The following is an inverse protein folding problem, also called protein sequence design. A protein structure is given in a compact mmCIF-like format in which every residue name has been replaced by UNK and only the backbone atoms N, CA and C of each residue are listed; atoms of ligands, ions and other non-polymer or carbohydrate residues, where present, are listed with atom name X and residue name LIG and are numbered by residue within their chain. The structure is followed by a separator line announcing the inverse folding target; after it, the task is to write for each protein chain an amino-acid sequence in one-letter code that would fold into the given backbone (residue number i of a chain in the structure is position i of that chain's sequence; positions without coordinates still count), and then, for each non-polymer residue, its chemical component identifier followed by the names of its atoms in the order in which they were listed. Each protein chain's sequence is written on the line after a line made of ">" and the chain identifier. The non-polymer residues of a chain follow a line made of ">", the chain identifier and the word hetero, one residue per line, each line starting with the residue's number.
data_IF_972824060585
#
_entry.id   IF_972824060585
#
_cell.length_a   1.000
_cell.length_b   1.000
_cell.length_c   1.000
_cell.angle_alpha   90.00
_cell.angle_beta   90.00
_cell.angle_gamma   90.00
#
_symmetry.space_group_name_H-M   'P 1'
#
loop_
_entity.id
_entity.type
_entity.pdbx_description
1 polymer ?
#
# COMPACT_ATOMS: atom_id res chain seq x y z
N UNK A 1 21.21 36.65 -45.39
CA UNK A 1 20.71 34.60 -44.58
C UNK A 1 21.63 34.26 -43.42
N UNK A 2 22.33 35.08 -42.89
CA UNK A 2 23.60 34.45 -41.43
C UNK A 2 22.07 35.48 -40.10
N UNK A 3 21.78 36.29 -40.39
CA UNK A 3 20.75 36.84 -39.28
C UNK A 3 19.54 36.16 -39.00
N UNK A 4 19.31 35.18 -39.81
CA UNK A 4 17.72 34.71 -39.17
C UNK A 4 18.25 33.34 -38.75
N UNK A 5 19.45 33.04 -38.97
CA UNK A 5 20.00 31.22 -37.81
C UNK A 5 20.39 32.18 -36.19
N UNK A 6 21.01 33.72 -36.64
CA UNK A 6 21.16 34.04 -35.15
C UNK A 6 20.07 34.57 -34.30
N UNK A 7 19.12 34.63 -34.99
CA UNK A 7 17.89 35.31 -34.17
C UNK A 7 16.65 33.84 -34.07
N UNK A 8 17.08 32.91 -34.42
CA UNK A 8 16.58 31.81 -34.18
C UNK A 8 17.58 31.24 -32.60
N UNK A 9 18.59 31.36 -32.88
CA UNK A 9 19.10 30.65 -31.74
C UNK A 9 19.23 31.39 -30.34
N UNK A 10 18.59 32.55 -30.77
CA UNK A 10 18.47 33.99 -29.29
C UNK A 10 17.47 33.45 -29.09
N UNK A 11 16.25 33.13 -29.90
CA UNK A 11 14.87 33.18 -29.11
C UNK A 11 14.92 31.54 -28.50
N UNK A 12 15.53 31.05 -29.16
CA UNK A 12 15.85 29.25 -28.18
C UNK A 12 16.83 29.27 -26.75
N UNK A 13 17.73 30.31 -27.10
CA UNK A 13 18.38 30.66 -26.05
C UNK A 13 17.61 31.00 -24.49
N UNK A 14 16.54 32.21 -25.24
CA UNK A 14 15.57 32.99 -24.33
C UNK A 14 14.44 31.95 -23.60
N UNK A 15 14.46 30.64 -24.78
CA UNK A 15 13.36 29.88 -24.22
C UNK A 15 14.05 28.97 -23.36
N UNK A 16 15.25 28.57 -23.27
CA UNK A 16 15.88 27.84 -22.54
C UNK A 16 16.18 28.22 -21.19
N UNK A 17 16.99 29.83 -21.26
CA UNK A 17 16.75 30.33 -20.18
C UNK A 17 15.25 30.77 -19.45
N UNK A 18 14.19 30.87 -19.69
CA UNK A 18 12.66 30.87 -19.33
C UNK A 18 12.17 29.66 -18.95
N UNK A 19 12.64 28.77 -19.49
CA UNK A 19 12.80 26.74 -18.63
C UNK A 19 13.49 26.77 -17.23
N UNK A 20 14.86 26.99 -17.58
CA UNK A 20 15.43 27.00 -16.58
C UNK A 20 15.13 28.20 -15.06
N UNK A 21 14.99 29.48 -15.41
CA UNK A 21 13.99 30.05 -14.52
C UNK A 21 13.01 29.44 -13.99
N UNK A 22 12.04 29.00 -14.94
CA UNK A 22 10.97 27.97 -14.26
C UNK A 22 11.28 26.69 -13.58
N UNK A 23 12.41 26.31 -13.78
CA UNK A 23 13.05 25.00 -12.76
C UNK A 23 13.18 25.63 -11.40
N UNK A 24 14.13 27.09 -11.49
CA UNK A 24 14.33 27.83 -10.16
C UNK A 24 13.19 28.58 -9.55
N UNK A 25 12.52 28.52 -10.08
CA UNK A 25 10.67 29.29 -9.38
C UNK A 25 10.32 27.76 -8.73
N UNK A 26 10.47 26.31 -9.53
CA UNK A 26 9.99 25.80 -9.32
C UNK A 26 10.52 24.90 -7.70
N UNK A 27 12.12 25.33 -7.57
CA UNK A 27 12.52 24.93 -6.55
C UNK A 27 12.90 25.53 -5.45
N UNK A 28 12.42 26.66 -5.91
CA UNK A 28 11.83 28.19 -4.58
C UNK A 28 10.66 27.04 -3.47
N UNK A 29 9.78 26.52 -4.57
CA UNK A 29 8.37 26.28 -4.33
C UNK A 29 8.46 25.12 -3.63
N UNK A 30 9.61 24.01 -3.81
CA UNK A 30 9.77 22.93 -3.03
C UNK A 30 10.86 23.50 -1.47
N UNK A 31 11.63 23.97 -1.41
CA UNK A 31 12.00 24.76 -0.76
C UNK A 31 11.09 25.54 0.28
N UNK A 32 10.32 26.27 -0.21
CA UNK A 32 9.24 26.89 0.78
C UNK A 32 8.10 25.66 1.03
N UNK A 33 7.65 24.71 0.40
CA UNK A 33 6.83 23.29 0.70
C UNK A 33 7.36 22.78 1.86
N UNK A 34 8.99 22.46 1.79
CA UNK A 34 9.77 22.11 2.81
C UNK A 34 9.81 22.87 4.13
N UNK A 35 10.13 23.84 3.69
CA UNK A 35 9.83 25.01 5.25
C UNK A 35 8.53 24.99 5.67
N UNK A 36 7.78 24.90 5.06
CA UNK A 36 6.13 24.96 5.65
C UNK A 36 6.03 23.59 6.36
N UNK A 37 6.31 22.32 5.67
CA UNK A 37 5.96 21.13 6.21
C UNK A 37 6.90 21.19 7.54
N UNK A 38 8.03 21.60 7.87
CA UNK A 38 9.34 21.67 8.89
C UNK A 38 9.09 22.64 9.79
N UNK A 39 7.79 23.71 9.54
CA UNK A 39 7.75 25.39 10.35
C UNK A 39 6.37 25.13 11.35
N UNK A 40 5.73 24.01 10.45
CA UNK A 40 4.00 23.16 11.09
C UNK A 40 4.73 22.15 12.20
N UNK A 41 5.73 21.93 12.31
CA UNK A 41 6.08 21.07 13.74
C UNK A 41 6.00 21.76 14.54
N UNK A 42 4.81 21.86 15.65
CA UNK A 42 4.91 22.37 16.67
C UNK A 42 5.52 22.04 17.98
N UNK A 43 7.10 23.14 17.96
CA UNK A 43 7.85 23.41 18.44
C UNK A 43 7.50 24.46 19.69
N UNK A 44 6.09 24.05 20.56
CA UNK A 44 5.76 24.41 21.96
C UNK A 44 4.17 25.40 21.91
N UNK A 45 3.66 25.13 20.51
CA UNK A 45 2.29 26.14 20.89
C UNK A 45 1.21 24.57 21.42
N UNK A 46 0.21 25.16 22.30
CA UNK A 46 -0.57 23.51 22.74
C UNK A 46 -1.35 23.45 21.93
N UNK A 47 -2.65 22.27 22.35
CA UNK A 47 -3.42 21.67 21.38
C UNK A 47 -3.92 22.59 19.99
N UNK A 48 -3.53 22.65 19.10
CA UNK A 48 -4.38 23.15 18.11
C UNK A 48 -5.58 22.80 17.62
N UNK A 49 -6.50 24.23 17.99
CA UNK A 49 -7.86 24.00 17.49
C UNK A 49 -8.45 23.00 16.47
N UNK A 50 -9.11 22.32 17.12
CA UNK A 50 -9.24 21.09 16.11
C UNK A 50 -10.03 21.12 14.55
N UNK A 51 -10.27 22.59 14.05
CA UNK A 51 -10.62 23.26 13.03
C UNK A 51 -9.38 23.28 11.99
N UNK A 52 -8.30 23.80 12.69
CA UNK A 52 -6.89 23.92 11.42
C UNK A 52 -7.01 23.25 10.23
N UNK A 53 -7.30 23.69 9.13
CA UNK A 53 -7.32 23.01 7.42
C UNK A 53 -5.33 22.66 7.34
N UNK A 54 -4.70 22.96 8.27
CA UNK A 54 -2.85 22.92 8.26
C UNK A 54 -2.65 21.97 9.39
N UNK A 55 -3.38 21.16 9.96
CA UNK A 55 -3.03 20.29 10.70
C UNK A 55 -2.31 19.27 10.19
N UNK A 56 -0.70 19.44 10.35
CA UNK A 56 -0.17 18.43 9.75
C UNK A 56 0.29 17.00 10.86
N UNK A 57 -0.36 16.33 10.71
CA UNK A 57 -0.17 14.78 11.72
C UNK A 57 0.91 14.42 11.64
N UNK A 58 0.99 13.42 12.50
CA UNK A 58 2.31 12.39 11.87
C UNK A 58 2.08 11.53 10.71
N UNK A 59 1.07 11.34 10.43
CA UNK A 59 0.30 10.64 8.77
C UNK A 59 0.86 11.03 7.78
N UNK A 60 0.00 12.50 8.05
CA UNK A 60 0.52 13.28 7.11
C UNK A 60 2.19 13.45 6.19
N UNK A 61 2.80 14.10 8.10
CA UNK A 61 4.25 14.29 7.61
C UNK A 61 5.24 12.80 7.19
N UNK A 62 5.01 11.88 7.34
CA UNK A 62 5.29 10.39 6.73
C UNK A 62 4.92 10.19 5.55
N UNK A 63 3.70 11.01 4.87
CA UNK A 63 3.23 10.40 3.52
C UNK A 63 3.62 11.41 2.92
N UNK A 64 3.50 12.82 2.89
CA UNK A 64 4.28 13.90 1.89
C UNK A 64 5.73 14.24 2.18
N UNK A 65 6.81 13.50 2.90
CA UNK A 65 7.85 12.76 2.75
C UNK A 65 8.49 11.88 1.79
N UNK A 66 7.54 11.00 1.75
CA UNK A 66 7.44 9.92 0.75
C UNK A 66 6.77 10.63 -0.68
N UNK A 67 5.96 11.58 -1.14
CA UNK A 67 5.89 12.15 -2.14
C UNK A 67 6.96 13.00 -2.24
N UNK A 68 7.69 14.10 -1.67
CA UNK A 68 8.80 14.86 -1.53
C UNK A 68 9.94 13.89 -2.17
N UNK A 69 10.23 12.81 -1.40
CA UNK A 69 11.58 11.93 -2.18
C UNK A 69 10.98 11.46 -3.08
N UNK A 70 9.94 10.87 -3.59
CA UNK A 70 9.73 10.34 -5.07
C UNK A 70 9.72 11.11 -5.80
N UNK A 71 9.26 12.61 -5.83
CA UNK A 71 9.26 14.22 -6.55
C UNK A 71 11.26 14.08 -6.73
N UNK A 72 12.23 14.22 -5.60
CA UNK A 72 13.31 14.43 -5.51
C UNK A 72 14.36 13.33 -6.13
N UNK A 73 14.01 12.08 -5.69
CA UNK A 73 14.98 10.76 -6.73
C UNK A 73 14.37 10.25 -7.67
N UNK A 74 13.53 10.99 -8.35
CA UNK A 74 13.08 10.04 -9.32
C UNK A 74 12.17 11.49 -10.40
N UNK A 75 11.55 12.38 -10.04
CA UNK A 75 11.12 13.26 -11.06
C UNK A 75 12.00 13.79 -11.48
N UNK A 76 12.94 14.89 -10.34
CA UNK A 76 13.54 15.58 -10.93
C UNK A 76 14.78 15.23 -11.16
N UNK A 77 15.60 14.06 -10.70
CA UNK A 77 16.59 13.81 -11.38
C UNK A 77 16.99 13.20 -12.55
N UNK A 78 15.54 12.12 -13.61
CA UNK A 78 15.24 12.16 -14.63
C UNK A 78 14.95 13.68 -15.43
N UNK A 79 14.28 14.40 -14.98
CA UNK A 79 14.70 15.89 -15.58
C UNK A 79 15.76 16.66 -15.71
N UNK A 80 16.99 16.33 -14.12
CA UNK A 80 18.11 16.89 -14.76
C UNK A 80 18.86 16.20 -15.93
N UNK A 81 18.91 14.63 -15.70
CA UNK A 81 19.81 14.15 -17.02
C UNK A 81 19.23 14.53 -18.03
N UNK A 82 18.03 14.64 -18.11
CA UNK A 82 17.87 14.95 -19.82
C UNK A 82 17.92 16.57 -20.15
N UNK A 83 18.28 17.16 -19.18
CA UNK A 83 18.37 18.44 -19.43
C UNK A 83 19.85 18.55 -19.51
N UNK A 84 21.12 18.08 -19.00
CA UNK A 84 22.62 17.61 -18.83
C UNK A 84 22.29 16.90 -20.25
N UNK A 85 22.00 16.08 -20.99
CA UNK A 85 22.22 15.56 -22.31
C UNK A 85 21.87 16.24 -22.83
N UNK A 86 20.76 17.20 -22.73
CA UNK A 86 20.58 18.57 -24.13
C UNK A 86 21.64 19.77 -24.13
N UNK A 87 21.63 19.98 -22.81
CA UNK A 87 22.91 21.19 -22.50
C UNK A 87 24.49 20.64 -23.38
N UNK A 88 24.49 19.48 -23.06
CA UNK A 88 26.28 18.50 -23.55
C UNK A 88 26.09 18.63 -24.62
N UNK A 89 24.98 18.40 -25.45
CA UNK A 89 24.91 18.44 -27.07
C UNK A 89 24.84 19.67 -27.75
N UNK A 90 24.74 20.83 -26.58
CA UNK A 90 24.49 22.21 -27.67
C UNK A 90 25.81 22.91 -27.94
N UNK A 91 26.11 22.26 -29.37
CA UNK A 91 27.14 23.31 -29.89
C UNK A 91 26.67 24.25 -30.85
N UNK A 92 27.03 25.54 -30.70
CA UNK A 92 27.13 26.71 -31.55
C UNK A 92 26.80 26.85 -33.15
N UNK A 93 27.44 25.39 -33.52
CA UNK A 93 28.03 25.91 -35.11
C UNK A 93 26.90 24.78 -35.56
N UNK A 94 26.46 25.51 -37.10
CA UNK A 94 25.52 25.03 -37.99
C UNK A 94 25.33 23.57 -38.35
N UNK A 95 24.24 23.29 -37.34
CA UNK A 95 23.64 21.76 -37.55
C UNK A 95 23.23 21.39 -38.97
N UNK A 96 23.37 20.41 -39.95
CA UNK A 96 22.92 20.24 -40.93
C UNK A 96 21.73 19.34 -40.67
N UNK A 97 20.69 19.71 -41.59
CA UNK A 97 19.14 18.90 -41.62
C UNK A 97 18.85 17.86 -40.78
N UNK A 98 19.95 16.69 -41.00
CA UNK A 98 19.55 15.34 -40.26
C UNK A 98 19.51 15.35 -38.67
N UNK A 99 20.18 16.32 -37.98
CA UNK A 99 20.77 16.32 -36.94
C UNK A 99 19.65 17.53 -36.03
N UNK A 100 18.69 18.02 -36.96
CA UNK A 100 18.01 19.60 -36.09
C UNK A 100 16.10 18.20 -35.47
N UNK A 101 15.88 16.93 -36.12
CA UNK A 101 15.09 16.45 -35.44
C UNK A 101 15.29 15.46 -34.19
N UNK A 102 16.87 15.30 -34.33
CA UNK A 102 16.50 14.34 -32.51
C UNK A 102 16.85 15.22 -31.27
N UNK A 103 17.41 16.99 -31.98
CA UNK A 103 17.59 17.69 -30.91
C UNK A 103 16.08 18.11 -30.74
N UNK A 104 15.39 18.43 -31.43
CA UNK A 104 14.20 18.98 -31.30
C UNK A 104 13.03 18.20 -30.41
N UNK A 105 13.24 17.10 -30.44
CA UNK A 105 12.47 15.65 -29.83
C UNK A 105 12.97 15.47 -27.72
N UNK A 106 14.68 16.01 -28.18
CA UNK A 106 14.68 16.00 -26.66
C UNK A 106 14.42 16.88 -25.85
N UNK A 107 14.05 18.27 -26.60
CA UNK A 107 13.81 19.55 -26.13
C UNK A 107 12.01 19.29 -25.61
N UNK A 108 11.29 18.91 -26.34
CA UNK A 108 9.89 18.30 -26.14
C UNK A 108 10.32 17.22 -25.23
N UNK A 109 11.14 16.24 -24.47
CA UNK A 109 11.54 15.65 -23.36
C UNK A 109 11.60 16.25 -22.20
N UNK A 110 12.53 17.44 -22.07
CA UNK A 110 12.65 18.37 -20.88
C UNK A 110 11.26 19.47 -20.62
N UNK A 111 10.69 19.60 -21.74
CA UNK A 111 9.55 20.58 -21.42
C UNK A 111 8.10 19.53 -20.84
N UNK A 112 8.16 18.16 -21.16
CA UNK A 112 7.51 17.04 -21.11
C UNK A 112 7.44 16.62 -19.14
N UNK A 113 9.04 16.87 -18.84
CA UNK A 113 9.41 16.41 -17.99
C UNK A 113 9.26 17.76 -16.87
N UNK A 114 9.35 18.89 -16.94
CA UNK A 114 8.88 20.48 -15.92
C UNK A 114 7.25 19.87 -16.40
N UNK A 115 6.44 19.96 -16.95
CA UNK A 115 4.73 19.62 -16.40
C UNK A 115 4.76 18.61 -15.72
N UNK A 116 5.16 17.38 -16.03
CA UNK A 116 5.18 16.22 -15.34
C UNK A 116 5.55 16.58 -13.46
N UNK A 117 6.92 17.50 -12.98
CA UNK A 117 7.12 17.90 -11.76
C UNK A 117 6.10 18.61 -11.71
N UNK A 118 5.49 19.80 -12.38
CA UNK A 118 4.93 20.84 -11.76
C UNK A 118 3.33 20.14 -11.34
N UNK A 119 2.88 19.40 -12.06
CA UNK A 119 1.78 18.82 -11.92
C UNK A 119 1.97 17.99 -10.20
N UNK A 120 2.84 17.22 -10.29
CA UNK A 120 2.96 16.29 -9.04
C UNK A 120 3.11 17.72 -7.64
N UNK A 121 3.75 18.57 -7.85
CA UNK A 121 4.00 20.04 -6.95
C UNK A 121 2.16 20.45 -6.51
N UNK A 122 1.49 20.19 -7.74
CA UNK A 122 0.30 20.96 -7.31
C UNK A 122 -0.65 19.94 -6.97
N UNK A 123 -0.62 18.56 -6.75
CA UNK A 123 -0.88 16.93 -6.41
C UNK A 123 -0.35 16.51 -4.73
N UNK A 124 0.71 17.29 -4.69
CA UNK A 124 1.19 17.89 -3.30
C UNK A 124 0.62 18.30 -2.36
N UNK A 125 0.46 20.03 -2.79
CA UNK A 125 -0.27 20.60 -3.06
C UNK A 125 -1.88 20.59 -2.26
N UNK A 126 -2.50 19.90 -3.32
CA UNK A 126 -3.95 19.19 -3.54
C UNK A 126 -4.08 18.45 -2.16
N UNK A 127 -3.15 17.72 -2.00
CA UNK A 127 -3.42 16.40 -0.56
C UNK A 127 -2.85 17.11 0.71
N UNK A 128 -2.45 18.63 0.65
CA UNK A 128 -2.08 18.95 2.15
C UNK A 128 -3.10 19.61 2.38
N UNK A 129 -4.30 20.07 1.48
CA UNK A 129 -5.64 21.25 1.67
C UNK A 129 -6.40 20.22 1.74
N UNK A 130 -6.55 18.59 1.49
CA UNK A 130 -7.85 18.00 1.50
C UNK A 130 -8.25 17.85 3.32
N UNK A 131 -8.88 17.33 3.46
CA UNK A 131 -9.52 16.75 5.01
C UNK A 131 -9.10 15.82 5.34
N UNK A 132 -8.76 15.67 6.65
CA UNK A 132 -7.90 14.17 6.93
C UNK A 132 -8.84 12.76 6.79
N UNK A 133 -10.12 12.84 6.95
CA UNK A 133 -11.15 12.20 7.18
C UNK A 133 -11.50 11.90 5.30
N UNK A 134 -11.28 12.47 3.99
CA UNK A 134 -11.05 12.46 2.90
C UNK A 134 -9.96 11.61 2.65
N UNK A 135 -8.83 12.14 3.20
CA UNK A 135 -7.18 11.58 2.99
C UNK A 135 -7.44 10.31 3.18
N UNK A 136 -8.11 10.00 4.60
CA UNK A 136 -8.26 8.40 5.48
C UNK A 136 -9.33 7.46 4.18
N UNK A 137 -10.39 8.39 3.95
CA UNK A 137 -11.15 7.45 2.97
C UNK A 137 -10.69 6.87 1.83
N UNK A 138 -9.67 8.22 1.13
CA UNK A 138 -9.11 7.75 0.02
C UNK A 138 -8.20 6.29 0.52
N UNK A 139 -7.01 6.78 1.20
CA UNK A 139 -6.03 5.51 1.97
C UNK A 139 -6.79 3.80 1.98
N UNK A 140 -7.88 3.98 2.50
CA UNK A 140 -9.03 2.63 3.09
C UNK A 140 -9.58 2.25 1.53
N UNK A 141 -9.69 3.25 0.23
CA UNK A 141 -10.10 2.48 -0.54
C UNK A 141 -8.50 2.04 -1.75
N UNK A 142 -7.55 2.63 -1.38
CA UNK A 142 -6.48 2.10 -2.25
C UNK A 142 -6.14 0.74 -1.25
N UNK A 143 -6.58 0.57 0.01
CA UNK A 143 -6.47 -0.86 0.85
C UNK A 143 -7.16 -1.93 0.23
N UNK A 144 -8.31 -1.46 0.00
CA UNK A 144 -9.49 -2.47 -0.74
C UNK A 144 -8.86 -2.69 -2.00
N UNK A 145 -8.66 -2.27 -2.70
CA UNK A 145 -7.78 -2.29 -4.08
C UNK A 145 -6.42 -3.37 -4.10
N UNK A 146 -6.05 -2.73 -3.37
CA UNK A 146 -4.61 -3.99 -2.59
C UNK A 146 -5.04 -5.41 -2.44
N UNK A 147 -6.45 -5.37 -1.75
CA UNK A 147 -6.93 -6.62 -0.80
C UNK A 147 -7.20 -7.63 -1.93
N UNK A 148 -8.22 -6.50 -3.24
CA UNK A 148 -8.62 -7.21 -4.01
C UNK A 148 -7.70 -7.75 -5.47
N UNK A 149 -6.55 -7.18 -5.06
CA UNK A 149 -5.41 -7.59 -6.09
C UNK A 149 -5.11 -9.13 -5.35
N UNK A 150 -4.72 -9.06 -4.14
CA UNK A 150 -4.35 -10.35 -3.62
C UNK A 150 -5.20 -11.59 -3.19
N UNK A 151 -6.84 -11.08 -3.30
CA UNK A 151 -8.09 -12.32 -3.45
C UNK A 151 -7.79 -12.93 -4.53
N UNK A 152 -7.50 -11.91 -5.82
CA UNK A 152 -7.40 -12.30 -7.47
C UNK A 152 -6.43 -13.13 -7.26
N UNK A 153 -4.98 -12.92 -6.70
CA UNK A 153 -4.08 -14.29 -6.95
C UNK A 153 -4.26 -15.47 -5.55
N UNK A 154 -4.69 -15.05 -4.94
CA UNK A 154 -5.12 -16.25 -3.88
C UNK A 154 -6.38 -17.38 -4.57
N UNK A 155 -7.16 -16.58 -5.40
CA UNK A 155 -8.37 -17.60 -6.30
C UNK A 155 -7.32 -18.01 -7.73
N UNK A 156 -6.17 -17.53 -8.43
CA UNK A 156 -5.34 -18.55 -9.15
C UNK A 156 -4.69 -19.24 -8.52
N UNK A 157 -4.23 -19.46 -7.22
CA UNK A 157 -3.64 -20.53 -7.07
C UNK A 157 -4.34 -21.60 -6.52
N UNK A 158 -5.94 -21.28 -6.39
CA UNK A 158 -6.89 -22.23 -6.31
C UNK A 158 -7.33 -23.06 -7.56
N UNK A 159 -7.24 -22.69 -8.64
CA UNK A 159 -7.46 -22.58 -10.13
C UNK A 159 -7.20 -23.85 -10.53
N UNK A 160 -7.44 -24.88 -10.68
CA UNK A 160 -6.60 -25.98 -11.37
C UNK A 160 -6.18 -25.48 -12.97
N UNK A 161 -7.07 -24.81 -13.89
CA UNK A 161 -7.06 -24.41 -14.81
C UNK A 161 -5.74 -22.91 -15.68
N UNK A 162 -5.59 -22.43 -14.48
CA UNK A 162 -4.52 -21.87 -14.69
C UNK A 162 -2.98 -22.39 -14.60
N UNK A 163 -3.12 -23.07 -14.18
CA UNK A 163 -2.36 -24.12 -13.63
C UNK A 163 -1.79 -25.21 -14.96
N UNK A 164 -2.76 -25.32 -15.68
CA UNK A 164 -2.66 -25.97 -17.31
C UNK A 164 -2.56 -25.16 -18.85
N UNK A 165 -2.74 -23.85 -18.35
CA UNK A 165 -2.29 -23.00 -19.46
C UNK A 165 -0.96 -22.24 -19.15
N UNK A 166 0.17 -23.01 -18.28
CA UNK A 166 1.64 -22.27 -18.20
C UNK A 166 1.96 -23.00 -19.57
N UNK A 167 1.61 -24.22 -20.58
CA UNK A 167 2.43 -25.09 -21.38
C UNK A 167 2.45 -24.40 -22.72
N UNK A 168 2.07 -22.77 -22.84
CA UNK A 168 1.73 -22.30 -24.12
C UNK A 168 2.42 -20.88 -24.26
N UNK A 169 2.14 -20.47 -23.27
CA UNK A 169 2.27 -18.63 -23.79
C UNK A 169 2.77 -18.15 -22.68
N UNK A 170 4.08 -17.68 -22.92
CA UNK A 170 4.19 -16.34 -22.10
C UNK A 170 3.75 -15.09 -22.37
N UNK A 171 2.84 -14.59 -21.55
CA UNK A 171 2.58 -13.52 -21.63
C UNK A 171 3.59 -12.34 -20.07
N UNK A 172 4.29 -11.72 -20.98
CA UNK A 172 5.25 -10.98 -19.94
C UNK A 172 4.97 -9.71 -18.70
N UNK A 173 3.33 -9.95 -18.19
CA UNK A 173 2.88 -9.58 -17.07
C UNK A 173 2.46 -10.29 -16.08
N UNK A 174 1.95 -11.41 -15.89
CA UNK A 174 1.71 -12.09 -15.30
C UNK A 174 2.49 -12.71 -13.98
N UNK A 175 2.92 -12.17 -13.02
CA UNK A 175 4.00 -13.24 -12.08
C UNK A 175 3.87 -14.39 -12.21
N UNK A 176 4.84 -15.21 -12.39
CA UNK A 176 5.27 -16.81 -12.37
C UNK A 176 3.62 -17.51 -11.08
N UNK A 177 3.15 -17.76 -11.82
CA UNK A 177 2.60 -18.60 -10.20
C UNK A 177 3.10 -19.82 -9.86
N UNK A 178 3.86 -19.77 -8.78
CA UNK A 178 4.44 -20.59 -8.38
C UNK A 178 3.66 -21.71 -7.85
N UNK A 179 3.60 -23.22 -8.36
CA UNK A 179 3.17 -23.90 -8.37
C UNK A 179 3.14 -24.36 -6.64
N UNK A 180 1.74 -24.44 -5.94
CA UNK A 180 1.52 -24.98 -4.56
C UNK A 180 0.92 -26.67 -4.20
N UNK A 181 1.81 -27.09 -3.49
CA UNK A 181 1.44 -28.23 -2.74
C UNK A 181 -0.25 -28.63 -2.23
N UNK A 182 -0.32 -29.68 -2.39
CA UNK A 182 -1.61 -29.48 -1.53
C UNK A 182 -1.88 -29.35 -0.12
N UNK A 183 -1.08 -28.99 0.56
CA UNK A 183 -1.21 -28.73 2.36
C UNK A 183 -1.32 -27.31 1.73
N UNK A 184 -0.59 -26.74 0.98
CA UNK A 184 -0.32 -24.79 0.96
C UNK A 184 -1.48 -24.85 0.06
N UNK A 185 -2.12 -25.46 -0.46
CA UNK A 185 -4.06 -25.10 -1.44
C UNK A 185 -4.84 -24.97 0.07
N UNK A 186 -4.74 -26.02 0.90
CA UNK A 186 -5.67 -25.73 2.11
C UNK A 186 -4.97 -23.95 3.21
N UNK A 187 -3.99 -24.33 2.93
CA UNK A 187 -3.51 -22.78 4.17
C UNK A 187 -4.29 -21.38 3.34
N UNK A 188 -4.18 -21.58 1.78
CA UNK A 188 -4.85 -20.77 0.59
C UNK A 188 -6.29 -20.55 1.14
N UNK A 189 -7.05 -21.60 0.93
CA UNK A 189 -8.22 -22.01 1.24
C UNK A 189 -8.81 -21.66 2.49
N UNK A 190 -8.28 -21.85 4.12
CA UNK A 190 -8.51 -21.53 4.90
C UNK A 190 -8.01 -19.82 5.04
N UNK A 191 -7.26 -19.33 4.24
CA UNK A 191 -6.99 -17.60 4.54
C UNK A 191 -7.33 -17.40 3.87
N UNK A 192 -8.40 -17.56 2.45
CA UNK A 192 -9.19 -16.57 1.58
C UNK A 192 -10.66 -16.00 2.64
N UNK A 193 -10.89 -16.56 4.03
CA UNK A 193 -12.07 -15.45 4.35
C UNK A 193 -11.63 -15.16 5.38
N UNK A 194 -9.72 -14.59 5.77
CA UNK A 194 -9.60 -13.63 6.45
C UNK A 194 -9.60 -12.75 5.71
N UNK A 195 -8.95 -13.02 4.50
CA UNK A 195 -8.91 -11.69 3.46
C UNK A 195 -9.86 -11.39 3.01
N UNK A 196 -10.94 -11.95 3.22
CA UNK A 196 -12.00 -11.31 2.64
C UNK A 196 -12.97 -9.97 3.59
N UNK A 197 -12.71 -11.11 4.71
CA UNK A 197 -13.10 -10.13 5.88
C UNK A 197 -12.11 -8.75 6.47
N UNK A 198 -10.90 -8.83 5.95
CA UNK A 198 -10.14 -7.66 5.83
C UNK A 198 -10.85 -6.60 4.37
N UNK A 199 -11.02 -6.99 3.74
CA UNK A 199 -11.63 -6.15 2.83
C UNK A 199 -12.53 -5.69 3.31
N UNK A 200 -13.61 -6.26 3.82
CA UNK A 200 -14.82 -5.90 4.39
C UNK A 200 -14.60 -4.87 5.36
N UNK A 201 -13.83 -5.13 6.58
CA UNK A 201 -13.36 -4.16 7.14
C UNK A 201 -13.24 -2.69 6.43
N UNK A 202 -12.37 -2.93 5.56
CA UNK A 202 -11.26 -1.43 5.09
C UNK A 202 -12.88 -0.70 3.75
N UNK A 203 -13.79 -1.64 3.35
CA UNK A 203 -14.95 -1.02 2.81
C UNK A 203 -15.71 -0.84 3.54
N UNK A 204 -16.05 -0.65 5.33
CA UNK A 204 -16.91 -0.08 5.56
C UNK A 204 -15.87 1.23 6.57
N UNK A 205 -15.05 1.03 6.77
CA UNK A 205 -14.57 2.78 6.76
C UNK A 205 -14.89 3.42 5.81
N UNK A 206 -14.11 2.54 4.33
CA UNK A 206 -13.73 3.95 3.49
C UNK A 206 -15.59 4.69 2.34
N UNK A 207 -16.78 3.79 3.38
CA UNK A 207 -18.02 4.13 2.48
C UNK A 207 -18.62 5.79 2.86
N UNK A 208 -18.72 6.37 1.85
CA UNK A 208 -19.70 7.45 1.75
C UNK A 208 -21.16 7.53 1.95
N UNK A 209 -21.45 7.49 3.69
CA UNK A 209 -22.98 7.80 3.69
C UNK A 209 -24.18 7.30 3.47
N UNK A 210 -23.89 6.43 2.28
CA UNK A 210 -24.91 5.94 2.20
C UNK A 210 -25.57 4.72 2.67
N UNK A 211 -24.46 3.91 2.99
CA UNK A 211 -24.33 2.77 3.99
C UNK A 211 -23.75 2.52 5.39
N UNK A 212 -24.72 2.64 6.48
CA UNK A 212 -23.78 2.86 7.85
C UNK A 212 -22.37 2.63 7.83
N UNK A 213 -21.91 4.09 8.11
CA UNK A 213 -20.68 4.19 8.57
C UNK A 213 -19.62 4.44 9.80
N UNK A 214 -18.52 3.80 10.09
CA UNK A 214 -17.81 3.65 11.44
C UNK A 214 -17.65 5.01 11.79
N UNK A 215 -17.65 5.85 10.91
CA UNK A 215 -16.94 7.12 11.53
C UNK A 215 -17.98 8.52 10.91
N UNK A 216 -18.43 8.95 11.90
CA UNK A 216 -20.20 9.89 11.57
C UNK A 216 -18.81 11.18 11.05
N UNK A 217 -19.42 11.80 10.60
CA UNK A 217 -18.55 13.34 9.19
C UNK A 217 -19.59 14.22 10.15
N UNK A 218 -20.83 14.11 10.42
CA UNK A 218 -21.86 15.18 11.21
C UNK A 218 -21.03 15.65 12.37
N UNK A 219 -21.24 17.33 12.53
CA UNK A 219 -20.03 18.15 13.67
C UNK A 219 -20.44 17.30 15.01
N UNK A 220 -21.18 16.81 14.83
CA UNK A 220 -22.10 16.24 17.07
C UNK A 220 -21.40 14.99 16.79
N UNK A 221 -21.04 14.16 16.04
CA UNK A 221 -20.17 13.06 16.21
C UNK A 221 -19.15 13.32 15.36
N UNK A 222 -18.08 13.99 15.25
CA UNK A 222 -16.96 13.45 14.69
C UNK A 222 -15.82 12.92 15.23
N UNK A 223 -15.23 12.07 14.54
CA UNK A 223 -13.74 11.61 15.05
C UNK A 223 -12.89 12.81 15.39
N UNK A 224 -12.27 13.24 16.38
CA UNK A 224 -11.15 13.94 16.70
C UNK A 224 -9.99 13.96 15.43
N UNK A 225 -9.54 14.55 15.13
CA UNK A 225 -8.35 14.61 14.61
C UNK A 225 -6.98 13.45 15.04
N UNK A 226 -6.59 14.12 16.34
CA UNK A 226 -5.89 12.53 16.70
C UNK A 226 -6.22 11.23 16.81
N UNK A 227 -7.57 10.93 17.06
CA UNK A 227 -7.86 9.44 16.92
C UNK A 227 -7.95 9.12 15.51
N UNK A 228 -8.23 9.90 14.51
CA UNK A 228 -8.08 9.85 12.90
C UNK A 228 -6.72 9.39 12.74
N UNK A 229 -6.03 10.47 12.78
CA UNK A 229 -4.34 10.23 12.74
C UNK A 229 -4.03 9.16 13.34
N UNK A 230 -4.43 8.34 14.89
CA UNK A 230 -3.81 7.07 14.96
C UNK A 230 -4.59 6.30 14.40
N UNK A 231 -5.88 5.94 14.09
CA UNK A 231 -6.52 4.95 13.58
C UNK A 231 -5.74 5.09 11.94
N UNK A 232 -5.60 5.54 11.15
CA UNK A 232 -4.45 5.59 10.04
C UNK A 232 -3.68 5.23 10.10
N UNK A 233 -2.52 5.24 11.10
CA UNK A 233 -0.96 4.60 11.45
C UNK A 233 -1.59 3.53 11.27
N UNK A 234 -2.18 2.99 12.39
CA UNK A 234 -2.60 1.18 12.63
C UNK A 234 -3.33 0.53 11.07
N UNK A 235 -4.19 1.80 10.53
CA UNK A 235 -4.60 0.73 9.21
C UNK A 235 -3.51 0.92 7.77
N UNK A 236 -2.81 1.71 8.34
CA UNK A 236 -1.27 1.13 7.36
C UNK A 236 -0.15 0.25 8.32
N UNK A 237 -0.17 -0.10 9.12
CA UNK A 237 0.42 -0.92 9.20
C UNK A 237 -0.39 -1.99 9.83
N UNK A 238 -1.84 -2.36 9.53
CA UNK A 238 -2.08 -3.49 9.03
C UNK A 238 -2.29 -4.00 7.70
N UNK A 239 -2.27 -2.87 6.42
CA UNK A 239 -2.02 -3.09 4.99
C UNK A 239 -0.53 -3.50 5.49
N UNK A 240 0.32 -3.28 5.72
CA UNK A 240 1.91 -4.53 6.15
C UNK A 240 1.39 -5.55 6.37
N UNK A 241 1.05 -6.09 7.64
CA UNK A 241 0.35 -7.12 8.01
C UNK A 241 -0.70 -8.10 6.79
N UNK A 242 -1.22 -7.67 6.01
CA UNK A 242 -2.12 -8.11 5.48
C UNK A 242 -1.50 -8.86 3.95
N UNK A 243 -0.10 -7.95 3.58
CA UNK A 243 0.96 -8.53 2.59
C UNK A 243 1.69 -9.15 3.27
N UNK A 244 1.79 -9.10 4.80
CA UNK A 244 2.82 -10.36 4.49
C UNK A 244 2.15 -11.64 5.41
N UNK A 245 1.04 -11.80 5.66
CA UNK A 245 -0.14 -12.81 5.88
C UNK A 245 0.17 -13.67 4.35
N UNK A 246 -0.75 -12.77 3.52
CA UNK A 246 -0.93 -13.51 2.05
C UNK A 246 0.48 -14.30 1.53
N UNK A 247 1.58 -13.41 1.92
CA UNK A 247 2.94 -14.16 0.91
C UNK A 247 3.02 -15.16 2.24
N UNK A 248 3.03 -15.52 3.65
CA UNK A 248 3.13 -16.27 4.06
C UNK A 248 2.25 -17.86 3.39
N UNK A 249 1.00 -17.42 3.73
CA UNK A 249 0.26 -18.26 3.05
C UNK A 249 0.56 -19.37 1.49
N UNK A 250 1.01 -18.17 0.50
CA UNK A 250 1.56 -18.57 -0.78
C UNK A 250 2.74 -18.99 -1.34
N UNK A 251 3.85 -19.07 -0.61
CA UNK A 251 4.86 -19.09 -0.33
C UNK A 251 5.35 -20.61 -0.08
N UNK A 252 6.23 -21.35 -0.33
CA UNK A 252 6.12 -22.63 -0.44
C UNK A 252 7.41 -23.16 0.53
N UNK A 253 8.36 -22.03 0.83
CA UNK A 253 9.61 -22.23 2.15
C UNK A 253 8.31 -21.79 3.92
N UNK A 254 7.37 -21.54 3.42
CA UNK A 254 7.09 -20.42 5.04
C UNK A 254 6.51 -21.83 6.34
N UNK A 255 7.28 -21.74 6.89
CA UNK A 255 6.74 -22.77 7.91
C UNK A 255 5.51 -22.63 8.64
N UNK A 256 4.55 -23.40 9.11
CA UNK A 256 3.47 -23.87 9.44
C UNK A 256 3.40 -22.32 10.91
N UNK A 257 4.53 -22.79 11.93
CA UNK A 257 4.87 -21.61 12.67
C UNK A 257 4.34 -19.64 11.97
N UNK A 258 5.01 -19.85 10.97
CA UNK A 258 4.94 -18.57 10.25
C UNK A 258 3.91 -17.97 10.06
N UNK A 259 2.89 -19.07 9.62
CA UNK A 259 1.70 -18.63 9.20
C UNK A 259 0.66 -18.24 9.84
N UNK A 260 1.12 -19.11 11.32
CA UNK A 260 0.36 -18.73 12.78
C UNK A 260 0.79 -17.43 13.13
N UNK A 261 2.19 -17.31 13.19
CA UNK A 261 2.71 -16.00 13.76
C UNK A 261 2.01 -14.26 12.99
N UNK A 262 1.97 -14.73 11.41
CA UNK A 262 1.78 -13.72 10.74
C UNK A 262 -0.15 -13.60 10.88
N UNK A 263 -1.00 -14.77 10.98
CA UNK A 263 -2.46 -14.80 11.21
C UNK A 263 -2.46 -14.01 12.78
N UNK A 264 -1.78 -14.30 13.82
CA UNK A 264 -1.59 -13.85 14.93
C UNK A 264 -1.87 -12.09 15.20
N UNK A 265 -0.24 -11.47 14.36
CA UNK A 265 -0.24 -10.29 14.44
C UNK A 265 -1.71 -9.78 13.34
N UNK A 266 -1.80 -9.93 12.22
CA UNK A 266 -2.67 -9.58 11.95
C UNK A 266 -4.23 -9.13 12.46
N UNK A 267 -4.16 -10.21 13.24
CA UNK A 267 -6.02 -10.31 14.00
C UNK A 267 -5.27 -8.88 15.38
N UNK A 268 -4.50 -9.18 15.88
CA UNK A 268 -3.89 -8.24 16.55
C UNK A 268 -4.39 -6.59 16.30
N UNK A 269 -3.60 -6.56 14.91
CA UNK A 269 -3.53 -5.11 14.64
C UNK A 269 -5.21 -4.62 14.03
N UNK A 270 -6.59 -5.54 13.82
CA UNK A 270 -7.46 -5.72 13.85
C UNK A 270 -8.40 -5.26 14.82
N UNK A 271 -7.70 -5.78 16.34
CA UNK A 271 -8.00 -5.49 17.75
C UNK A 271 -7.60 -3.88 18.25
N UNK A 272 -6.71 -3.52 17.80
CA UNK A 272 -6.17 -2.43 18.41
C UNK A 272 -7.15 -0.86 17.36
N UNK A 273 -7.00 -1.33 15.63
CA UNK A 273 -7.91 -0.01 14.86
C UNK A 273 -10.14 -0.34 15.93
N UNK A 274 -9.82 -1.58 15.83
CA UNK A 274 -11.25 -1.82 16.58
C UNK A 274 -11.29 -0.88 17.84
N UNK A 275 -10.50 -1.00 18.79
CA UNK A 275 -10.41 -0.54 19.93
C UNK A 275 -10.53 0.88 19.54
N UNK A 276 -9.85 1.83 19.27
CA UNK A 276 -9.97 3.28 18.68
C UNK A 276 -11.35 3.28 18.55
N UNK A 277 -12.13 2.86 17.72
CA UNK A 277 -13.61 2.55 17.02
C UNK A 277 -14.38 2.89 18.66
N UNK A 278 -14.46 1.55 18.97
CA UNK A 278 -14.87 1.52 20.17
C UNK A 278 -14.85 2.61 21.17
N UNK A 279 -13.85 2.96 21.74
CA UNK A 279 -13.41 4.40 22.47
C UNK A 279 -13.78 5.64 21.81
N UNK A 280 -14.06 5.89 20.56
CA UNK A 280 -14.50 6.84 20.35
C UNK A 280 -15.98 6.96 20.39
N UNK A 281 -17.17 5.63 19.92
CA UNK A 281 -18.03 5.25 20.30
C UNK A 281 -18.71 5.82 21.67
N UNK A 282 -17.76 5.31 22.65
CA UNK A 282 -18.40 5.45 24.20
C UNK A 282 -18.05 6.90 24.47
N UNK A 283 -17.07 7.68 24.00
CA UNK A 283 -16.78 8.99 24.55
C UNK A 283 -18.47 9.64 23.53
N UNK A 284 -18.57 9.71 22.23
CA UNK A 284 -20.12 10.01 22.38
C UNK A 284 -21.36 9.65 22.95
N UNK A 285 -21.24 8.58 23.07
CA UNK A 285 -22.60 8.59 24.43
C UNK A 285 -22.27 8.80 25.34
N UNK A 286 -20.99 9.11 26.41
CA UNK A 286 -21.05 9.85 27.30
C UNK A 286 -20.60 11.28 27.40
N UNK A 287 -20.87 12.33 26.07
CA UNK A 287 -20.79 13.21 25.89
C UNK A 287 -21.99 13.67 25.78
N UNK A 288 -23.15 13.32 25.80
CA UNK A 288 -24.83 12.88 25.14
C UNK A 288 -25.32 13.66 26.45
N UNK A 289 -24.77 14.30 27.62
CA UNK A 289 -25.25 15.25 28.76
C UNK A 289 -25.24 16.79 28.45
N UNK A 290 -24.25 16.57 27.31
CA UNK A 290 -23.82 18.41 27.19
C UNK A 290 -24.03 18.44 25.81
N UNK A 291 -24.07 18.19 24.46
CA UNK A 291 -23.57 18.09 23.06
C UNK A 291 -25.11 18.05 22.46
N UNK A 292 -25.29 18.27 21.15
CA UNK A 292 -26.04 18.11 20.43
C UNK A 292 -26.56 16.73 20.03
N UNK A 293 -28.11 16.69 19.84
CA UNK A 293 -28.53 15.04 19.43
C UNK A 293 -27.65 13.98 19.00
N UNK A 294 -27.15 13.05 19.41
CA UNK A 294 -25.96 11.97 18.77
C UNK A 294 -27.43 11.20 18.80
N UNK A 295 -27.00 10.69 17.46
CA UNK A 295 -27.73 9.54 17.04
C UNK A 295 -27.28 8.25 17.68
N UNK A 296 -28.14 7.66 18.47
CA UNK A 296 -27.56 6.23 19.58
C UNK A 296 -27.94 5.06 18.63
N UNK A 297 -29.05 5.12 17.85
CA UNK A 297 -29.27 4.02 16.94
C UNK A 297 -28.37 3.74 16.39
N UNK A 298 -27.56 4.44 15.64
CA UNK A 298 -26.48 4.68 14.50
C UNK A 298 -25.14 4.41 14.95
N UNK A 299 -24.86 4.36 16.56
CA UNK A 299 -23.90 4.08 17.52
C UNK A 299 -23.69 2.64 17.71
N UNK A 300 -25.13 2.20 18.09
CA UNK A 300 -25.82 1.11 18.76
C UNK A 300 -25.26 -0.28 17.29
N UNK A 301 -25.95 0.09 16.07
CA UNK A 301 -25.21 -0.60 14.67
C UNK A 301 -24.21 -0.51 14.62
N UNK A 302 -23.51 0.09 14.76
CA UNK A 302 -21.74 0.13 13.97
C UNK A 302 -21.10 -0.41 15.53
N UNK A 303 -21.34 -1.06 16.65
CA UNK A 303 -21.16 -1.48 17.73
C UNK A 303 -21.25 -2.78 17.26
N UNK A 304 -22.58 -2.88 16.71
CA UNK A 304 -23.40 -4.47 16.79
C UNK A 304 -22.47 -5.32 15.61
N UNK A 305 -22.09 -4.25 14.20
CA UNK A 305 -21.93 -4.71 13.10
C UNK A 305 -20.52 -5.16 13.45
N UNK A 306 -19.70 -4.26 14.02
CA UNK A 306 -18.13 -4.65 14.87
C UNK A 306 -17.85 -5.96 15.88
N UNK A 307 -18.94 -6.13 16.07
CA UNK A 307 -18.95 -7.20 17.35
C UNK A 307 -19.06 -8.35 16.27
N UNK A 308 -19.85 -8.60 15.27
CA UNK A 308 -20.29 -9.63 14.19
C UNK A 308 -18.86 -10.12 13.45
N UNK A 309 -18.45 -8.62 12.74
CA UNK A 309 -17.17 -8.48 12.26
C UNK A 309 -15.90 -9.64 13.09
N UNK A 310 -15.64 -8.70 14.47
CA UNK A 310 -14.77 -9.50 14.96
C UNK A 310 -15.10 -10.88 15.42
N UNK A 311 -16.20 -11.48 15.63
CA UNK A 311 -16.72 -12.76 15.91
C UNK A 311 -16.23 -13.77 14.58
N UNK A 312 -16.72 -13.20 13.64
CA UNK A 312 -16.30 -13.86 12.43
C UNK A 312 -14.47 -14.31 11.74
N UNK A 313 -14.46 -13.26 12.47
CA UNK A 313 -12.42 -12.80 12.09
C UNK A 313 -11.44 -14.33 13.03
N UNK A 314 -12.03 -13.99 13.97
CA UNK A 314 -12.00 -15.09 15.01
C UNK A 314 -12.00 -16.19 14.76
N UNK A 315 -13.25 -16.75 14.17
CA UNK A 315 -13.53 -17.74 13.29
C UNK A 315 -12.70 -17.84 12.46
N UNK A 316 -12.93 -17.43 11.69
CA UNK A 316 -11.94 -17.77 10.41
C UNK A 316 -10.12 -17.69 10.35
N UNK A 317 -9.29 -16.76 11.54
CA UNK A 317 -8.44 -17.20 12.21
C UNK A 317 -8.07 -18.41 12.74
N UNK A 318 -8.96 -18.82 13.52
CA UNK A 318 -9.33 -19.76 14.35
C UNK A 318 -9.27 -21.03 13.50
N UNK A 319 -10.25 -21.40 12.28
CA UNK A 319 -10.20 -22.42 11.37
C UNK A 319 -8.39 -22.49 10.72
N UNK A 320 -8.20 -21.29 10.28
CA UNK A 320 -6.65 -21.48 9.39
C UNK A 320 -5.50 -21.90 10.38
N UNK A 321 -5.58 -21.38 11.55
CA UNK A 321 -4.79 -22.08 12.75
C UNK A 321 -4.77 -23.52 12.87
N UNK A 322 -6.01 -23.43 12.78
CA UNK A 322 -6.26 -25.72 12.93
C UNK A 322 -5.98 -25.91 11.26
N UNK A 323 -5.86 -25.38 10.79
CA UNK A 323 -5.61 -26.22 9.52
C UNK A 323 -4.32 -26.25 8.92
N UNK A 324 -2.98 -25.12 10.02
CA UNK A 324 -1.86 -25.23 10.24
C UNK A 324 -1.18 -26.65 11.27
N UNK A 325 -2.21 -26.94 11.66
CA UNK A 325 -1.89 -28.10 12.70
C UNK A 325 -2.14 -29.47 12.04
N UNK A 326 -3.29 -29.67 10.84
CA UNK A 326 -3.85 -30.90 10.97
C UNK A 326 -2.72 -31.45 10.06
N UNK A 327 -2.00 -32.72 10.05
CA UNK A 327 -1.16 -33.00 9.12
C UNK A 327 -1.90 -33.85 7.86
N UNK A 328 -1.35 -33.57 6.60
CA UNK A 328 -2.53 -34.19 5.58
C UNK A 328 -2.06 -35.58 5.83
N UNK A 329 -3.08 -36.33 4.90
CA UNK A 329 -2.67 -37.70 4.56
C UNK A 329 -1.41 -37.37 3.61
N UNK A 330 -0.24 -38.15 3.84
CA UNK A 330 0.73 -38.12 2.94
C UNK A 330 0.23 -39.66 2.21
N UNK A 331 0.50 -40.23 0.84
CA UNK A 331 -0.02 -41.33 0.63
C UNK A 331 0.97 -42.46 1.20
N UNK A 332 0.27 -42.99 1.71
CA UNK A 332 0.41 -44.54 2.35
C UNK A 332 1.65 -45.08 2.01
N UNK A 333 2.23 -45.65 2.70
CA UNK A 333 3.53 -46.10 2.30
C UNK A 333 2.78 -47.42 1.95
N UNK A 334 2.99 -47.50 1.17
CA UNK A 334 2.94 -49.22 -0.35
C UNK A 334 3.95 -49.93 0.88
N UNK A 335 3.70 -51.17 1.64
CA UNK A 335 4.32 -51.82 2.14
C UNK A 335 5.46 -52.68 1.14
N UNK A 336 6.29 -52.72 1.55
CA UNK A 336 7.40 -54.32 1.25
C UNK A 336 7.43 -54.72 2.45
N UNK A 337 7.05 -55.20 2.87
CA UNK A 337 6.89 -56.44 4.22
C UNK A 337 6.88 -57.62 2.97
N UNK A 338 8.51 -57.93 2.50
CA UNK A 338 8.90 -59.12 2.18
C UNK A 338 9.57 -59.71 3.11
N UNK A 339 9.57 -60.39 4.41
CA UNK A 339 9.59 -61.36 5.14
C UNK A 339 10.68 -62.39 3.64
N UNK A 340 11.61 -62.78 3.74
CA UNK A 340 12.61 -63.64 3.63
C UNK A 340 13.16 -64.33 4.85
N UNK A 341 12.29 -65.06 5.31
CA UNK A 341 13.00 -66.14 6.25
C UNK A 341 14.03 -66.82 5.48
N UNK A 342 15.18 -67.06 5.95
CA UNK A 342 16.09 -68.50 6.11
C UNK A 342 16.78 -68.74 6.93
N UNK A 343 16.66 -69.39 7.73
CA UNK A 343 16.84 -70.43 8.95
C UNK A 343 18.48 -70.77 8.84
N UNK A 344 19.11 -70.71 10.33
CA UNK A 344 20.04 -71.83 10.60
C UNK A 344 21.24 -72.26 9.88
N UNK A 345 22.79 -71.90 11.03
CA UNK A 345 23.19 -72.63 11.01
C UNK A 345 24.40 -72.42 11.26
N UNK A 346 24.73 -73.11 13.05
CA UNK A 346 26.72 -72.86 13.26
C UNK A 346 27.23 -71.75 13.71
N UNK A 347 27.80 -71.44 15.15
CA UNK A 347 28.42 -72.15 16.18
C UNK A 347 29.44 -71.95 16.01
N UNK A 348 29.72 -71.07 17.53
CA UNK A 348 30.68 -71.74 18.32
C UNK A 348 31.84 -70.57 18.24
N UNK A 349 32.13 -69.56 19.28
CA UNK A 349 33.76 -68.88 19.53
C UNK A 349 34.98 -69.78 19.37
N UNK A 350 36.02 -68.61 19.13
CA UNK A 350 37.31 -68.75 19.56
C UNK A 350 38.07 -67.87 18.98
N UNK A 351 39.00 -66.81 19.93
CA UNK A 351 40.21 -66.43 20.13
C UNK A 351 41.30 -66.36 18.90
N UNK A 352 41.50 -65.36 18.26
CA UNK A 352 42.96 -64.82 18.79
C UNK A 352 43.16 -63.14 18.38
#
# INVERSE_FOLDING_TARGET
>A
MMDSQGEFYRAWYKTILSQLIGIERVLERFERAIALIWTSLPLSLGPPGENSPYMITPFRSRKTKRMIKDLLTRKLRNFLVEADSVLADFRPANPSSDEELPKVERWRSVLRLTAVMSDRIDEIRRWLQKPLIAVAKEEWQGLVEQIDNSLRLLLKHLNATYHKLEKGYQSDSDYEVVFLDGTRIKFVQAGLPVIKLCRVYFNKLSRPTNSMSLIFVENSMRLGAARLDNLLNLTQDTAVWIDYFVRKITQSDSRRREIVDATVRLAGSFLKSSSILKDYWDSLLDSGNHAPPVDRERIEEAQNWLECWNMMLNQATGNLTEATRSRGPGPAEIGEDTSDELDQEGGGGLMT
#
